data_IF_758623109069
#
_entry.id   IF_758623109069
#
_cell.length_a   1.000
_cell.length_b   1.000
_cell.length_c   1.000
_cell.angle_alpha   90.00
_cell.angle_beta   90.00
_cell.angle_gamma   90.00
#
_symmetry.space_group_name_H-M   'P 1'
#
loop_
_entity.id
_entity.type
_entity.pdbx_description
1 polymer ?
#
# COMPACT_ATOMS: atom_id res chain seq x y z
N UNK A 1 -27.62 -19.34 -0.16
CA UNK A 1 -26.33 -18.67 -0.77
C UNK A 1 -25.57 -20.13 -1.53
N UNK A 2 -25.42 -20.89 -0.69
CA UNK A 2 -24.20 -21.97 -1.86
C UNK A 2 -25.17 -23.21 -2.34
N UNK A 3 -26.68 -23.53 -1.46
CA UNK A 3 -27.10 -24.34 -1.85
C UNK A 3 -27.56 -24.39 -3.92
N UNK A 4 -27.90 -25.62 -4.57
CA UNK A 4 -28.11 -26.04 -5.35
C UNK A 4 -27.13 -25.13 -6.75
N UNK A 5 -26.04 -24.69 -6.06
CA UNK A 5 -24.78 -24.00 -6.85
C UNK A 5 -23.79 -25.28 -7.38
N UNK A 6 -23.33 -24.94 -8.66
CA UNK A 6 -21.85 -25.81 -8.78
C UNK A 6 -20.55 -24.99 -8.97
N UNK A 7 -19.75 -25.73 -8.51
CA UNK A 7 -18.53 -25.27 -8.26
C UNK A 7 -17.96 -23.48 -9.15
N UNK A 8 -18.34 -24.20 -10.78
CA UNK A 8 -18.42 -22.92 -11.44
C UNK A 8 -19.03 -21.63 -10.92
N UNK A 9 -20.16 -22.14 -10.69
CA UNK A 9 -21.37 -20.71 -10.12
C UNK A 9 -21.30 -20.07 -9.24
N UNK A 10 -20.37 -21.14 -8.12
CA UNK A 10 -19.46 -20.44 -6.88
C UNK A 10 -18.32 -19.65 -7.51
N UNK A 11 -17.57 -19.90 -8.42
CA UNK A 11 -16.33 -19.12 -8.55
C UNK A 11 -16.37 -17.74 -9.00
N UNK A 12 -17.96 -17.88 -10.24
CA UNK A 12 -18.16 -16.91 -10.94
C UNK A 12 -18.56 -15.85 -9.88
N UNK A 13 -19.22 -16.24 -9.15
CA UNK A 13 -20.05 -15.15 -7.95
C UNK A 13 -19.19 -14.66 -6.90
N UNK A 14 -18.15 -15.51 -6.65
CA UNK A 14 -17.07 -14.94 -6.17
C UNK A 14 -16.23 -13.65 -6.46
N UNK A 15 -16.28 -14.20 -8.20
CA UNK A 15 -14.94 -13.39 -8.80
C UNK A 15 -16.13 -11.69 -9.23
N UNK A 16 -17.28 -11.70 -8.66
CA UNK A 16 -18.06 -10.40 -9.23
C UNK A 16 -17.10 -9.30 -8.35
N UNK A 17 -17.00 -9.09 -7.10
CA UNK A 17 -16.16 -8.16 -6.54
C UNK A 17 -15.67 -8.19 -5.23
N UNK A 18 -14.51 -7.58 -4.35
CA UNK A 18 -14.00 -7.54 -3.48
C UNK A 18 -14.82 -8.29 -2.28
N UNK A 19 -16.43 -7.96 -2.31
CA UNK A 19 -17.54 -7.71 -1.02
C UNK A 19 -17.72 -9.56 -1.79
N UNK A 20 -18.10 -9.83 -2.78
CA UNK A 20 -18.53 -10.63 -3.05
C UNK A 20 -17.34 -11.85 -2.90
N UNK A 21 -16.11 -11.92 -3.33
CA UNK A 21 -15.81 -12.94 -2.56
C UNK A 21 -15.31 -13.08 -0.97
N UNK A 22 -15.49 -12.13 -0.71
CA UNK A 22 -15.70 -11.93 1.39
C UNK A 22 -16.69 -12.73 1.66
N UNK A 23 -18.10 -12.51 1.33
CA UNK A 23 -19.41 -13.46 1.41
C UNK A 23 -19.14 -15.06 1.23
N UNK A 24 -18.50 -14.71 -0.44
CA UNK A 24 -19.00 -16.23 -0.20
C UNK A 24 -17.89 -17.26 -0.06
N UNK A 25 -16.45 -16.46 0.31
CA UNK A 25 -15.71 -17.54 1.23
C UNK A 25 -16.39 -17.57 2.44
N UNK A 26 -16.34 -16.75 3.13
CA UNK A 26 -16.96 -16.81 4.57
C UNK A 26 -18.65 -17.74 4.50
N UNK A 27 -19.26 -17.84 3.50
CA UNK A 27 -20.39 -18.94 3.51
C UNK A 27 -19.75 -20.48 3.39
N UNK A 28 -18.68 -20.68 2.64
CA UNK A 28 -18.18 -21.95 2.65
C UNK A 28 -16.90 -22.28 3.62
N UNK A 29 -16.38 -21.51 4.26
CA UNK A 29 -16.02 -21.86 5.65
C UNK A 29 -16.93 -22.15 6.20
N UNK A 30 -18.13 -21.77 6.76
CA UNK A 30 -19.15 -21.95 7.53
C UNK A 30 -20.17 -23.52 7.11
N UNK A 31 -19.51 -23.87 5.75
CA UNK A 31 -20.10 -25.13 5.33
C UNK A 31 -19.50 -26.43 5.18
N UNK A 32 -19.92 -27.65 4.90
CA UNK A 32 -19.11 -28.38 4.76
C UNK A 32 -17.86 -28.64 3.89
N UNK A 33 -16.89 -29.61 4.10
CA UNK A 33 -15.46 -29.55 4.14
C UNK A 33 -15.98 -30.14 1.91
N UNK A 34 -16.55 -30.12 1.63
CA UNK A 34 -17.06 -31.21 0.37
C UNK A 34 -16.99 -29.61 -1.09
N UNK A 35 -17.63 -28.87 -0.61
CA UNK A 35 -17.60 -27.63 -0.81
C UNK A 35 -16.00 -26.87 -1.83
N UNK A 36 -15.33 -26.78 -0.63
CA UNK A 36 -13.83 -27.16 -1.05
C UNK A 36 -13.55 -27.75 -1.71
N UNK A 37 -13.49 -28.90 -1.38
CA UNK A 37 -13.16 -30.21 -2.91
C UNK A 37 -13.67 -29.93 -3.56
N UNK A 38 -14.66 -29.67 -4.36
CA UNK A 38 -15.11 -29.30 -5.40
C UNK A 38 -15.02 -28.61 -6.19
N UNK A 39 -14.53 -27.28 -5.79
CA UNK A 39 -13.96 -26.07 -6.03
C UNK A 39 -12.55 -25.94 -6.54
N UNK A 40 -12.02 -27.03 -6.19
CA UNK A 40 -10.33 -27.78 -6.06
C UNK A 40 -10.65 -28.27 -6.98
N UNK A 41 -11.08 -29.07 -7.20
CA UNK A 41 -11.69 -30.38 -8.41
C UNK A 41 -12.21 -29.63 -9.83
N UNK A 42 -12.65 -28.92 -9.86
CA UNK A 42 -12.91 -27.45 -10.99
C UNK A 42 -12.03 -26.91 -11.03
N UNK A 43 -10.98 -25.69 -9.68
CA UNK A 43 -9.88 -25.81 -10.87
C UNK A 43 -8.83 -26.54 -11.46
N UNK A 44 -8.79 -27.68 -11.11
CA UNK A 44 -7.98 -28.51 -11.53
C UNK A 44 -8.69 -29.00 -12.93
N UNK A 45 -9.84 -29.28 -12.85
CA UNK A 45 -10.56 -29.18 -14.39
C UNK A 45 -10.17 -28.12 -15.27
N UNK A 46 -9.94 -27.07 -15.00
CA UNK A 46 -9.49 -26.16 -15.65
C UNK A 46 -8.32 -25.43 -15.98
N UNK A 47 -7.37 -26.55 -15.89
CA UNK A 47 -6.04 -26.80 -16.24
C UNK A 47 -5.12 -26.24 -14.99
N UNK A 48 -5.25 -25.48 -13.98
CA UNK A 48 -4.87 -25.27 -12.81
C UNK A 48 -4.27 -25.85 -12.08
N UNK A 49 -2.74 -25.73 -11.63
CA UNK A 49 -1.83 -26.97 -10.73
C UNK A 49 -2.53 -26.64 -9.41
N UNK A 50 -3.41 -27.73 -8.88
CA UNK A 50 -3.87 -27.54 -7.25
C UNK A 50 -3.18 -28.70 -6.28
N UNK A 51 -2.68 -28.07 -5.30
CA UNK A 51 -1.71 -28.94 -4.48
C UNK A 51 -3.21 -29.92 -3.74
N UNK A 52 -3.04 -30.90 -3.32
CA UNK A 52 -3.71 -31.71 -3.05
C UNK A 52 -4.29 -31.68 -1.59
N UNK A 53 -3.65 -30.75 -0.49
CA UNK A 53 -4.18 -30.80 0.57
C UNK A 53 -5.07 -28.89 0.51
N UNK A 54 -5.47 -28.58 -0.44
CA UNK A 54 -5.84 -27.10 -1.08
C UNK A 54 -7.36 -26.98 -0.27
N UNK A 55 -7.94 -28.29 -0.19
CA UNK A 55 -9.39 -28.16 0.35
C UNK A 55 -9.10 -27.87 2.20
N UNK A 56 -8.03 -28.38 2.73
CA UNK A 56 -7.88 -27.70 4.08
C UNK A 56 -7.99 -26.06 4.19
N UNK A 57 -7.69 -25.36 3.17
CA UNK A 57 -7.15 -23.90 3.13
C UNK A 57 -8.63 -23.13 3.21
N UNK A 58 -8.81 -21.90 3.95
CA UNK A 58 -9.42 -21.14 3.73
C UNK A 58 -10.33 -20.54 2.20
N UNK A 59 -11.66 -20.93 2.55
CA UNK A 59 -12.09 -21.09 1.38
C UNK A 59 -11.78 -19.77 -0.04
N UNK A 60 -11.39 -18.37 0.34
CA UNK A 60 -10.74 -17.01 0.27
C UNK A 60 -9.98 -18.02 -0.67
N UNK A 61 -9.03 -18.35 -0.39
CA UNK A 61 -7.61 -18.95 -1.57
C UNK A 61 -7.78 -19.64 -2.29
N UNK A 62 -8.77 -20.99 -1.80
CA UNK A 62 -9.27 -21.77 -2.89
C UNK A 62 -9.96 -21.12 -3.85
N UNK A 63 -10.90 -20.27 -3.76
CA UNK A 63 -11.59 -19.40 -4.92
C UNK A 63 -10.56 -18.73 -5.85
N UNK A 64 -9.55 -18.08 -4.99
CA UNK A 64 -8.81 -16.91 -5.46
C UNK A 64 -8.06 -17.87 -6.98
N UNK A 65 -7.63 -18.91 -6.26
CA UNK A 65 -6.89 -20.22 -7.20
C UNK A 65 -7.70 -20.57 -8.69
N UNK A 66 -8.86 -20.45 -8.24
CA UNK A 66 -9.75 -20.90 -9.14
C UNK A 66 -9.99 -20.43 -10.34
N UNK A 67 -10.41 -18.63 -9.90
CA UNK A 67 -10.18 -17.64 -10.76
C UNK A 67 -9.04 -17.59 -11.45
N UNK A 68 -8.34 -18.29 -11.81
CA UNK A 68 -7.03 -17.96 -12.08
C UNK A 68 -5.93 -16.59 -11.64
N UNK A 69 -6.25 -16.26 -10.36
CA UNK A 69 -5.68 -15.14 -10.10
C UNK A 69 -4.89 -15.09 -9.07
N UNK A 70 -3.96 -16.44 -9.08
CA UNK A 70 -2.54 -17.05 -8.62
C UNK A 70 -1.70 -16.56 -9.59
N UNK A 71 -0.95 -15.74 -9.49
CA UNK A 71 0.25 -15.05 -10.67
C UNK A 71 0.70 -13.77 -11.25
N UNK A 72 0.32 -12.49 -10.30
CA UNK A 72 1.13 -11.54 -10.47
C UNK A 72 0.82 -10.60 -8.56
N UNK A 73 1.56 -11.09 -8.56
CA UNK A 73 2.27 -10.28 -6.50
C UNK A 73 1.98 -8.39 -7.40
N UNK A 74 0.46 -8.22 -6.79
CA UNK A 74 0.07 -7.21 -7.20
C UNK A 74 1.33 -6.33 -6.50
N UNK A 75 1.59 -5.20 -7.62
CA UNK A 75 2.66 -4.09 -6.99
C UNK A 75 2.25 -3.60 -5.85
N UNK A 76 2.90 -4.12 -4.63
CA UNK A 76 2.49 -2.94 -3.41
C UNK A 76 1.96 -1.63 -3.56
N UNK A 77 0.79 -1.18 -2.97
CA UNK A 77 0.30 -0.15 -2.96
C UNK A 77 0.18 0.92 -1.55
N UNK A 78 0.43 -0.30 -0.97
CA UNK A 78 0.04 0.02 0.92
C UNK A 78 1.09 0.60 1.58
N UNK A 79 1.06 1.99 2.32
CA UNK A 79 2.50 2.29 2.82
C UNK A 79 3.01 1.05 3.83
N UNK A 80 4.19 1.26 4.27
CA UNK A 80 5.04 0.38 5.13
C UNK A 80 5.60 1.90 6.43
N UNK A 81 4.48 0.99 7.23
CA UNK A 81 5.40 1.82 8.57
C UNK A 81 6.85 1.81 9.19
N UNK A 82 7.59 3.08 8.38
CA UNK A 82 8.77 3.00 8.80
C UNK A 82 9.23 4.08 9.16
N UNK A 83 9.32 4.32 10.89
CA UNK A 83 9.71 6.19 11.48
C UNK A 83 11.12 6.07 11.94
N UNK A 84 12.04 6.21 11.68
CA UNK A 84 13.67 5.70 12.19
C UNK A 84 13.63 7.10 12.05
N UNK A 85 15.52 7.15 12.97
CA UNK A 85 15.69 8.40 13.09
C UNK A 85 16.77 8.45 12.35
N UNK A 86 16.88 9.72 11.63
CA UNK A 86 18.08 10.06 10.29
C UNK A 86 19.06 11.60 10.71
N UNK A 87 19.99 11.55 10.20
CA UNK A 87 20.81 12.36 9.66
C UNK A 87 20.60 13.43 8.71
N UNK A 88 20.16 14.50 8.89
CA UNK A 88 19.94 15.00 7.75
C UNK A 88 20.82 15.66 7.20
N UNK A 89 20.59 14.87 5.31
CA UNK A 89 21.72 15.37 4.60
C UNK A 89 22.44 16.93 3.67
N UNK A 90 20.92 17.69 4.23
CA UNK A 90 21.02 19.12 3.87
C UNK A 90 22.09 19.60 4.86
N UNK A 91 21.18 19.77 6.49
CA UNK A 91 22.06 20.73 7.02
C UNK A 91 22.68 19.83 8.35
N UNK A 92 22.96 18.58 8.00
CA UNK A 92 23.08 17.96 9.39
C UNK A 92 23.02 17.26 10.54
N UNK A 93 21.57 18.07 10.94
CA UNK A 93 21.29 17.88 11.84
C UNK A 93 20.24 16.65 12.11
N UNK A 94 20.81 15.69 13.28
CA UNK A 94 19.96 14.37 14.07
C UNK A 94 18.82 14.70 14.14
N UNK A 95 17.83 14.12 13.59
CA UNK A 95 16.11 13.97 13.37
C UNK A 95 15.84 12.64 14.27
N UNK A 96 14.90 13.31 15.17
CA UNK A 96 14.59 12.29 15.85
C UNK A 96 13.38 11.68 14.85
N UNK A 97 13.11 10.16 14.85
CA UNK A 97 11.76 9.68 14.82
C UNK A 97 10.58 10.86 15.16
N UNK A 98 9.20 10.54 14.36
CA UNK A 98 8.52 11.29 14.86
C UNK A 98 7.29 10.86 15.50
N UNK A 99 7.31 9.31 15.85
CA UNK A 99 6.83 8.67 16.53
C UNK A 99 4.91 8.07 16.42
N UNK A 100 4.02 9.54 16.34
CA UNK A 100 2.64 8.95 16.01
C UNK A 100 2.43 9.25 14.55
N UNK A 101 3.07 10.06 13.89
CA UNK A 101 2.99 9.88 12.05
C UNK A 101 4.76 9.70 11.75
N UNK A 102 4.76 9.03 11.15
CA UNK A 102 6.55 8.69 10.30
C UNK A 102 7.20 10.44 9.60
N UNK A 103 7.59 10.48 10.38
CA UNK A 103 8.88 11.81 9.71
C UNK A 103 9.44 11.00 8.80
N UNK A 104 9.74 12.07 7.47
CA UNK A 104 10.55 11.18 6.14
C UNK A 104 11.01 13.34 6.06
N UNK A 105 11.17 14.31 6.45
CA UNK A 105 11.33 15.28 6.58
C UNK A 105 12.25 16.04 7.54
N UNK A 106 13.42 16.43 7.72
CA UNK A 106 14.11 17.17 8.89
C UNK A 106 13.01 18.75 9.27
N UNK A 107 12.84 18.48 10.58
CA UNK A 107 11.76 20.24 10.94
C UNK A 107 12.55 20.89 10.38
N UNK A 108 14.08 21.33 10.73
CA UNK A 108 14.35 22.93 10.95
C UNK A 108 14.85 22.95 9.54
N UNK A 109 15.25 22.25 8.50
CA UNK A 109 15.67 22.92 7.19
C UNK A 109 13.95 22.48 5.69
N UNK A 110 13.33 20.78 6.41
CA UNK A 110 11.90 20.80 5.26
C UNK A 110 12.66 20.54 4.36
N UNK A 111 13.78 19.45 4.48
CA UNK A 111 14.30 18.73 3.01
C UNK A 111 14.33 17.63 3.47
N UNK A 112 13.95 16.19 2.51
CA UNK A 112 13.89 15.09 2.85
C UNK A 112 14.73 14.33 1.49
N UNK A 113 14.39 12.81 1.08
CA UNK A 113 15.52 12.52 0.53
C UNK A 113 14.26 11.15 -0.67
N UNK A 114 14.23 11.31 -1.66
CA UNK A 114 13.26 10.26 -2.61
C UNK A 114 13.63 9.17 -2.39
N UNK A 115 13.24 8.69 -1.27
CA UNK A 115 13.95 6.76 -1.21
C UNK A 115 12.76 6.09 -1.22
N UNK A 116 11.67 6.46 -1.65
CA UNK A 116 10.62 5.86 -1.92
C UNK A 116 9.63 5.57 -3.05
N UNK A 117 8.99 4.93 -3.35
CA UNK A 117 8.49 5.07 -4.61
C UNK A 117 6.58 4.90 -4.21
N UNK A 118 6.51 3.79 -2.93
CA UNK A 118 5.72 3.54 -2.24
C UNK A 118 5.79 3.78 -0.60
N UNK A 119 5.29 4.59 -0.17
CA UNK A 119 5.68 5.41 1.27
C UNK A 119 6.68 4.18 2.54
N UNK A 120 7.63 4.28 2.91
CA UNK A 120 8.35 3.15 3.16
C UNK A 120 9.07 2.00 2.82
N UNK A 121 8.95 1.99 1.66
CA UNK A 121 9.67 0.91 1.13
C UNK A 121 10.70 0.53 0.05
N UNK A 122 11.38 2.09 0.29
CA UNK A 122 13.02 2.14 0.13
C UNK A 122 13.08 1.82 -1.38
N UNK A 123 12.41 1.97 -2.21
CA UNK A 123 12.70 1.66 -3.26
C UNK A 123 13.30 2.12 -4.56
N UNK A 124 12.72 3.72 -4.70
CA UNK A 124 13.57 4.87 -5.50
C UNK A 124 14.59 4.62 -5.37
N UNK A 125 15.77 4.60 -6.41
CA UNK A 125 17.23 4.17 -6.62
C UNK A 125 17.80 5.71 -7.18
N UNK A 126 17.10 7.48 -7.01
CA UNK A 126 17.61 8.16 -7.17
C UNK A 126 18.43 8.86 -6.03
N UNK A 127 17.74 8.56 -5.14
CA UNK A 127 17.93 9.24 -3.72
C UNK A 127 18.39 10.51 -3.59
N UNK A 128 17.56 11.27 -4.83
CA UNK A 128 17.65 12.89 -4.52
C UNK A 128 17.15 13.50 -3.85
N UNK A 129 17.91 14.65 -3.13
CA UNK A 129 16.77 15.72 -2.16
C UNK A 129 15.65 16.37 -2.91
N UNK A 130 14.48 15.78 -1.94
CA UNK A 130 13.30 16.10 -1.91
C UNK A 130 13.17 17.48 -1.49
N UNK A 131 12.74 18.93 -2.15
CA UNK A 131 13.09 20.33 -2.14
C UNK A 131 11.57 20.62 -1.91
N UNK A 132 11.54 21.57 -0.82
CA UNK A 132 9.95 21.77 -0.04
C UNK A 132 9.70 23.03 -1.36
N UNK A 133 8.92 22.68 -2.24
CA UNK A 133 8.39 23.42 -3.32
C UNK A 133 6.88 24.50 -3.13
N UNK A 134 6.31 24.43 -1.68
CA UNK A 134 4.95 25.01 -1.91
C UNK A 134 4.35 24.30 -0.71
N UNK A 135 3.35 25.09 0.22
CA UNK A 135 2.77 24.40 1.14
C UNK A 135 1.04 24.12 0.22
N UNK A 136 0.32 23.19 0.79
CA UNK A 136 -0.90 23.24 0.67
C UNK A 136 -2.23 22.44 1.91
N UNK A 137 -3.14 22.15 1.82
CA UNK A 137 -4.28 21.87 2.42
C UNK A 137 -4.60 20.79 2.15
N UNK A 138 -4.69 19.41 2.79
CA UNK A 138 -5.33 17.90 2.19
C UNK A 138 -5.61 17.05 3.29
N UNK A 139 -6.91 16.68 3.11
CA UNK A 139 -8.43 16.16 4.26
C UNK A 139 -7.94 16.68 5.04
N UNK A 140 -7.89 18.25 5.56
CA UNK A 140 -7.90 18.81 7.07
C UNK A 140 -6.46 19.40 7.72
N UNK A 141 -5.56 18.79 6.43
CA UNK A 141 -3.98 18.83 7.48
C UNK A 141 -3.06 19.55 6.70
N UNK A 142 -2.20 20.34 7.10
CA UNK A 142 -1.23 21.37 6.42
C UNK A 142 -0.09 20.19 5.62
N UNK A 143 -0.20 20.48 4.33
CA UNK A 143 0.97 19.34 4.03
C UNK A 143 2.34 20.57 3.23
N UNK A 144 3.57 19.66 2.85
CA UNK A 144 4.42 20.52 2.43
C UNK A 144 4.34 19.46 0.99
N UNK A 145 4.61 20.44 -0.23
CA UNK A 145 5.04 19.74 -1.61
C UNK A 145 6.17 19.84 -1.64
N UNK A 146 6.68 18.44 -2.14
CA UNK A 146 7.93 18.20 -2.28
C UNK A 146 8.34 18.03 -3.83
N UNK A 147 9.21 18.70 -4.61
CA UNK A 147 9.57 17.98 -5.97
C UNK A 147 11.37 17.22 -5.58
N UNK A 148 11.29 16.10 -6.48
CA UNK A 148 13.08 15.37 -6.37
C UNK A 148 13.79 16.42 -7.02
N UNK A 149 14.87 16.36 -6.60
CA UNK A 149 16.10 17.65 -7.31
C UNK A 149 16.79 16.65 -8.90
N UNK A 150 16.17 14.91 -8.72
CA UNK A 150 17.21 14.27 -9.53
C UNK A 150 16.12 13.74 -10.62
N UNK A 151 15.06 13.66 -10.27
CA UNK A 151 13.75 12.83 -11.43
C UNK A 151 12.52 13.91 -11.39
N UNK A 152 11.40 13.49 -12.11
CA UNK A 152 10.17 14.27 -12.10
C UNK A 152 9.03 13.71 -11.00
N UNK A 153 9.92 12.89 -9.75
CA UNK A 153 8.41 12.81 -8.52
C UNK A 153 8.39 13.88 -7.85
N UNK A 154 6.97 13.90 -7.45
CA UNK A 154 6.47 15.00 -6.54
C UNK A 154 5.60 14.15 -5.43
N UNK A 155 5.55 14.31 -4.32
CA UNK A 155 5.30 13.90 -2.86
C UNK A 155 4.52 15.23 -2.35
N UNK A 156 3.62 14.62 -1.43
CA UNK A 156 2.85 15.73 0.03
C UNK A 156 2.90 14.81 1.00
N UNK A 157 3.45 15.59 1.85
CA UNK A 157 3.51 15.10 3.30
C UNK A 157 2.99 16.29 4.38
N UNK A 158 2.56 15.46 5.07
CA UNK A 158 1.96 15.95 6.59
C UNK A 158 2.71 16.78 7.14
N UNK A 159 2.41 18.18 7.54
CA UNK A 159 3.35 18.89 8.60
C UNK A 159 3.56 18.62 9.76
N UNK A 160 4.78 18.52 10.33
CA UNK A 160 4.91 18.31 11.86
C UNK A 160 4.57 18.84 12.86
N UNK A 161 3.66 19.22 14.16
CA UNK A 161 3.77 20.15 15.02
C UNK A 161 4.95 20.52 15.55
N UNK A 162 6.42 19.96 15.38
CA UNK A 162 7.41 20.10 15.52
C UNK A 162 8.51 20.72 14.41
N UNK A 163 7.86 21.23 13.20
CA UNK A 163 8.62 21.70 12.22
C UNK A 163 8.23 23.13 12.68
N UNK A 164 9.75 23.63 11.77
CA UNK A 164 10.52 25.27 12.25
C UNK A 164 9.43 25.90 11.94
N UNK A 165 8.60 26.50 11.89
CA UNK A 165 7.04 28.20 11.70
C UNK A 165 8.39 29.01 11.22
N UNK A 166 9.63 28.90 11.13
CA UNK A 166 10.69 29.56 10.11
C UNK A 166 10.76 29.49 8.85
N UNK A 167 11.06 27.97 8.82
CA UNK A 167 10.96 27.42 7.38
C UNK A 167 10.12 26.94 6.98
N UNK A 168 8.87 26.92 7.37
CA UNK A 168 7.33 26.83 6.87
C UNK A 168 7.38 28.07 6.34
N UNK A 169 7.62 29.06 7.46
CA UNK A 169 7.16 30.33 5.92
C UNK A 169 7.86 30.73 5.06
N UNK A 170 9.37 30.37 5.11
CA UNK A 170 10.61 30.07 4.06
C UNK A 170 9.90 29.59 2.71
N UNK A 171 8.94 28.71 2.41
CA UNK A 171 8.42 27.52 1.57
C UNK A 171 7.56 28.48 1.25
N UNK A 172 6.59 29.30 1.68
CA UNK A 172 5.74 29.73 1.12
C UNK A 172 6.04 31.14 0.43
N UNK A 173 7.49 31.67 0.61
CA UNK A 173 7.90 32.71 -0.46
C UNK A 173 8.55 32.13 -1.35
N UNK A 174 8.85 30.97 -1.86
CA UNK A 174 9.87 30.38 -2.93
C UNK A 174 8.49 30.98 -4.61
N UNK A 175 9.61 31.60 -5.28
CA UNK A 175 9.09 32.16 -6.39
C UNK A 175 8.41 31.08 -6.88
N UNK A 176 7.00 31.47 -7.87
CA UNK A 176 6.40 30.39 -8.31
C UNK A 176 7.09 29.96 -9.44
N UNK A 177 6.73 28.47 -9.91
CA UNK A 177 7.91 27.84 -10.09
C UNK A 177 7.18 27.69 -11.79
#
# INVERSE_FOLDING_TARGET
>A
MLRGRTAEELVAAAALNRSALKRFAAAIDAADQHIKVEIAAYASSIGIDVPHEAHTWPAKRILRLAMGRQGKARKRRNPIMRDDAFRCIHCGADVAAGGRTVRDHCPHCLRSVHVDVVPGDRSAGCNGVMHPVGLSRSHGDDTIQYRCARCVAAHQVIVHPDDDPAALRAVVNLPPI
#
